data_IF_895518129888
#
_entry.id   IF_895518129888
#
_cell.length_a   1.000
_cell.length_b   1.000
_cell.length_c   1.000
_cell.angle_alpha   90.00
_cell.angle_beta   90.00
_cell.angle_gamma   90.00
#
_symmetry.space_group_name_H-M   'P 1'
#
loop_
_entity.id
_entity.type
_entity.pdbx_description
1 polymer ?
#
# COMPACT_ATOMS: atom_id res chain seq x y z
N UNK A 1 2.40 -32.84 38.60
CA UNK A 1 1.91 -31.33 38.30
C UNK A 1 2.79 -30.46 37.53
N UNK A 2 3.96 -30.84 37.81
CA UNK A 2 4.58 -30.03 37.02
C UNK A 2 4.79 -30.46 35.65
N UNK A 3 5.23 -31.82 35.52
CA UNK A 3 4.87 -32.05 34.15
C UNK A 3 3.92 -32.20 33.04
N UNK A 4 2.63 -31.81 33.59
CA UNK A 4 1.59 -31.50 33.21
C UNK A 4 1.56 -29.72 32.57
N UNK A 5 2.24 -29.03 33.32
CA UNK A 5 2.33 -27.69 33.48
C UNK A 5 3.04 -26.94 31.66
N UNK A 6 4.39 -28.36 32.20
CA UNK A 6 5.71 -27.77 31.31
C UNK A 6 4.56 -28.43 29.72
N UNK A 7 4.26 -29.18 29.50
CA UNK A 7 3.17 -29.40 28.39
C UNK A 7 2.32 -28.39 27.41
N UNK A 8 1.95 -27.74 28.99
CA UNK A 8 0.87 -26.89 28.69
C UNK A 8 1.57 -25.59 28.02
N UNK A 9 2.71 -24.94 28.89
CA UNK A 9 3.66 -24.21 28.55
C UNK A 9 4.37 -24.21 27.02
N UNK A 10 4.82 -25.50 26.63
CA UNK A 10 5.63 -25.87 25.21
C UNK A 10 4.62 -25.84 24.12
N UNK A 11 3.26 -26.16 24.28
CA UNK A 11 1.91 -26.14 23.50
C UNK A 11 2.18 -24.54 23.49
N UNK A 12 1.27 -23.54 24.21
CA UNK A 12 1.21 -22.72 24.43
C UNK A 12 2.38 -21.77 22.99
N UNK A 13 3.67 -21.94 23.57
CA UNK A 13 4.85 -21.43 22.77
C UNK A 13 5.44 -21.77 21.75
N UNK A 14 5.04 -22.73 21.00
CA UNK A 14 4.80 -23.34 19.94
C UNK A 14 3.68 -22.83 18.60
N UNK A 15 2.62 -22.84 19.32
CA UNK A 15 1.19 -22.08 18.98
C UNK A 15 1.81 -20.31 18.45
N UNK A 16 1.90 -20.12 19.53
CA UNK A 16 2.24 -18.47 19.33
C UNK A 16 3.19 -18.12 18.09
N UNK A 17 4.50 -18.84 18.09
CA UNK A 17 5.36 -19.25 16.86
C UNK A 17 4.49 -18.99 15.98
N UNK A 18 3.42 -20.44 15.95
CA UNK A 18 3.22 -20.50 14.70
C UNK A 18 2.09 -19.77 13.94
N UNK A 19 1.66 -19.07 14.89
CA UNK A 19 0.50 -17.93 14.89
C UNK A 19 1.56 -16.51 14.60
N UNK A 20 2.57 -16.20 14.92
CA UNK A 20 2.77 -15.12 14.55
C UNK A 20 3.86 -15.03 13.45
N UNK A 21 4.40 -16.52 12.70
CA UNK A 21 5.09 -16.56 11.67
C UNK A 21 3.95 -16.83 10.50
N UNK A 22 2.75 -16.70 10.63
CA UNK A 22 1.81 -16.93 9.36
C UNK A 22 1.11 -16.02 9.67
N UNK A 23 0.96 -14.94 10.59
CA UNK A 23 0.26 -13.56 10.51
C UNK A 23 1.82 -12.46 10.19
N UNK A 24 2.83 -12.74 10.05
CA UNK A 24 4.13 -12.25 9.21
C UNK A 24 4.44 -12.42 7.78
N UNK A 25 4.11 -13.57 7.93
CA UNK A 25 4.13 -13.89 6.16
C UNK A 25 3.03 -13.23 5.25
N UNK A 26 1.71 -13.62 6.13
CA UNK A 26 0.73 -13.40 5.12
C UNK A 26 0.27 -11.77 5.29
N UNK A 27 0.79 -10.65 6.12
CA UNK A 27 1.03 -9.58 6.04
C UNK A 27 1.73 -8.46 5.23
N UNK A 28 2.93 -9.49 5.51
CA UNK A 28 4.58 -8.86 3.96
C UNK A 28 3.55 -8.93 3.12
N UNK A 29 2.82 -10.45 2.22
CA UNK A 29 2.88 -10.81 1.50
C UNK A 29 1.62 -9.82 0.92
N UNK A 30 0.17 -9.49 1.51
CA UNK A 30 -0.60 -9.03 1.38
C UNK A 30 0.04 -7.17 1.54
N UNK A 31 0.89 -6.47 1.94
CA UNK A 31 1.25 -5.49 1.56
C UNK A 31 2.22 -5.16 0.41
N UNK A 32 3.17 -6.55 0.01
CA UNK A 32 3.13 -6.22 -1.31
C UNK A 32 2.07 -6.22 -2.35
N UNK A 33 1.00 -7.00 -2.46
CA UNK A 33 -0.25 -6.58 -3.09
C UNK A 33 -1.02 -5.26 -2.72
N UNK A 34 -1.15 -4.74 -1.62
CA UNK A 34 -1.96 -3.64 -1.39
C UNK A 34 -0.77 -2.33 -2.07
N UNK A 35 0.32 -2.55 -2.43
CA UNK A 35 1.46 -1.76 -3.05
C UNK A 35 0.87 -1.83 -4.84
N UNK A 36 0.23 -2.91 -5.42
CA UNK A 36 -0.29 -2.84 -6.40
C UNK A 36 -0.95 -1.15 -6.82
N UNK A 37 -1.02 -1.54 -8.44
CA UNK A 37 -1.27 -0.39 -9.75
C UNK A 37 -2.23 0.39 -8.96
N UNK A 38 -3.37 -0.07 -8.40
CA UNK A 38 -4.86 0.42 -7.63
C UNK A 38 -4.81 1.86 -6.77
N UNK A 39 -3.93 1.08 -5.75
CA UNK A 39 -3.24 2.01 -4.84
C UNK A 39 -2.72 3.55 -5.01
N UNK A 40 -1.94 2.92 -5.78
CA UNK A 40 -0.83 4.09 -7.12
C UNK A 40 -1.74 4.91 -7.60
N UNK A 41 -2.93 4.68 -8.36
CA UNK A 41 -3.83 5.10 -9.65
C UNK A 41 -4.04 6.78 -8.93
N UNK A 42 -4.04 7.30 -8.07
CA UNK A 42 -3.71 8.61 -7.94
C UNK A 42 -2.34 9.56 -8.49
N UNK A 43 -1.21 8.58 -7.73
CA UNK A 43 -0.08 9.29 -8.21
C UNK A 43 0.05 9.18 -9.86
N UNK A 44 -0.54 7.91 -10.87
CA UNK A 44 -0.32 7.92 -11.81
C UNK A 44 -0.97 8.88 -12.78
N UNK A 45 -2.22 8.86 -12.07
CA UNK A 45 -3.11 10.10 -12.63
C UNK A 45 -2.66 11.81 -12.35
N UNK A 46 -2.01 11.95 -11.35
CA UNK A 46 -1.77 12.77 -11.03
C UNK A 46 -0.21 13.20 -11.85
N UNK A 47 0.85 12.35 -12.29
CA UNK A 47 2.10 12.85 -12.96
C UNK A 47 1.30 12.43 -14.51
N UNK A 48 0.50 12.42 -14.86
CA UNK A 48 -0.04 12.79 -16.25
C UNK A 48 -1.02 14.07 -16.42
N UNK A 49 -1.44 14.19 -15.42
CA UNK A 49 -2.41 15.29 -15.15
C UNK A 49 -1.20 17.07 -15.01
N UNK A 50 -0.21 16.71 -14.30
CA UNK A 50 0.96 17.76 -14.52
C UNK A 50 1.38 17.68 -16.22
N UNK A 51 1.70 16.87 -16.65
CA UNK A 51 2.30 16.55 -17.75
C UNK A 51 1.59 17.39 -19.12
N UNK A 52 0.01 17.12 -18.83
CA UNK A 52 -0.86 17.72 -19.78
C UNK A 52 -0.62 18.94 -19.39
N UNK A 53 -1.08 20.23 -18.02
CA UNK A 53 -1.22 21.28 -17.86
C UNK A 53 0.28 21.82 -18.54
N UNK A 54 1.79 21.31 -18.03
CA UNK A 54 2.66 21.62 -18.46
C UNK A 54 2.14 21.89 -20.52
N UNK A 55 2.27 20.59 -20.91
CA UNK A 55 1.72 21.06 -22.20
C UNK A 55 1.29 22.54 -22.55
N UNK A 56 0.43 22.60 -21.73
CA UNK A 56 -1.26 23.84 -22.09
C UNK A 56 -0.03 25.10 -21.33
N UNK A 57 0.67 24.86 -20.78
CA UNK A 57 1.44 26.34 -20.53
C UNK A 57 2.51 26.78 -21.48
N UNK A 58 2.95 25.39 -22.13
CA UNK A 58 3.91 25.73 -23.26
C UNK A 58 3.13 26.08 -24.51
N UNK A 59 1.75 25.50 -24.97
CA UNK A 59 1.37 26.20 -26.01
C UNK A 59 1.10 27.83 -25.39
N UNK A 60 0.57 28.62 -24.26
CA UNK A 60 -0.11 29.24 -23.90
C UNK A 60 1.55 30.54 -24.14
N UNK A 61 2.86 30.05 -23.89
CA UNK A 61 3.71 30.88 -23.72
C UNK A 61 3.67 31.31 -25.12
N UNK A 62 3.80 29.90 -26.30
CA UNK A 62 4.33 30.35 -27.74
C UNK A 62 3.02 31.47 -28.08
N UNK A 63 2.24 31.50 -27.81
CA UNK A 63 0.95 32.17 -28.52
C UNK A 63 1.15 33.84 -27.47
N UNK A 64 1.53 33.76 -26.11
CA UNK A 64 0.89 35.17 -25.62
C UNK A 64 2.41 35.82 -24.77
N UNK A 65 3.54 34.77 -25.73
CA UNK A 65 5.18 35.40 -24.74
C UNK A 65 5.03 35.18 -23.30
N UNK A 66 4.09 34.92 -22.42
CA UNK A 66 4.19 35.28 -20.93
C UNK A 66 3.85 33.82 -20.86
N UNK A 67 4.43 33.51 -19.09
CA UNK A 67 3.41 32.69 -18.66
C UNK A 67 2.20 33.01 -18.19
N UNK A 68 1.47 32.09 -17.42
CA UNK A 68 0.36 32.39 -16.76
C UNK A 68 -0.14 32.46 -15.63
N UNK A 69 -0.04 33.28 -15.25
CA UNK A 69 -0.58 34.17 -13.79
C UNK A 69 -1.43 32.88 -12.83
N UNK A 70 -2.28 32.43 -13.41
CA UNK A 70 -2.46 31.00 -12.44
C UNK A 70 -3.51 29.66 -13.75
N UNK A 71 -3.30 28.81 -12.54
CA UNK A 71 -3.91 27.29 -13.89
C UNK A 71 -5.16 27.72 -14.21
N UNK A 72 -6.63 28.26 -13.82
CA UNK A 72 -7.61 28.18 -13.58
C UNK A 72 -8.11 28.46 -15.42
N UNK A 73 -7.21 29.55 -16.00
CA UNK A 73 -7.50 30.40 -17.12
C UNK A 73 -6.97 29.45 -18.10
N UNK A 74 -6.39 28.58 -18.06
CA UNK A 74 -5.65 27.80 -18.88
C UNK A 74 -6.94 26.51 -19.86
N UNK A 75 -7.12 26.76 -21.33
CA UNK A 75 -8.13 25.75 -22.00
C UNK A 75 -7.39 24.58 -22.05
N UNK A 76 -8.06 23.47 -21.80
CA UNK A 76 -7.26 22.10 -22.52
C UNK A 76 -7.47 22.31 -23.74
N UNK A 77 -6.09 22.06 -24.15
CA UNK A 77 -5.53 21.78 -25.32
C UNK A 77 -6.27 20.55 -26.26
N UNK A 78 -6.68 19.33 -25.20
CA UNK A 78 -7.59 18.48 -26.02
C UNK A 78 -8.34 17.59 -25.27
N UNK A 79 -9.41 16.81 -26.07
CA UNK A 79 -10.53 15.84 -25.04
C UNK A 79 -9.31 14.85 -23.43
N UNK A 80 -9.74 14.91 -22.92
CA UNK A 80 -9.19 14.24 -21.82
C UNK A 80 -7.96 14.68 -20.92
N UNK A 81 -7.76 15.89 -21.15
CA UNK A 81 -6.35 16.95 -20.90
C UNK A 81 -6.41 16.71 -18.76
N UNK A 82 -6.64 17.03 -18.22
CA UNK A 82 -6.29 17.18 -17.02
C UNK A 82 -7.90 16.93 -15.87
N UNK A 83 -7.80 16.59 -14.50
CA UNK A 83 -8.78 16.42 -13.73
C UNK A 83 -8.85 18.24 -13.42
N UNK A 84 -9.93 18.30 -13.27
CA UNK A 84 -10.59 19.67 -12.97
C UNK A 84 -11.72 19.35 -11.71
N UNK A 85 -11.96 20.67 -10.41
CA UNK A 85 -12.97 20.26 -10.01
C UNK A 85 -14.50 21.09 -10.82
N UNK A 86 -15.26 21.26 -9.77
CA UNK A 86 -16.55 22.07 -10.45
C UNK A 86 -16.08 23.71 -10.25
N UNK A 87 -15.25 23.99 -9.72
CA UNK A 87 -14.66 25.30 -9.80
C UNK A 87 -13.76 25.59 -11.45
N UNK A 88 -13.64 24.45 -11.92
CA UNK A 88 -12.86 24.48 -13.06
C UNK A 88 -10.86 24.25 -12.73
N UNK A 89 -10.92 24.97 -11.52
CA UNK A 89 -9.49 24.48 -10.96
C UNK A 89 -8.48 23.10 -11.11
N UNK A 90 -7.47 22.86 -11.76
CA UNK A 90 -6.82 21.68 -12.04
C UNK A 90 -7.03 21.09 -10.70
N UNK A 91 -7.03 19.99 -10.52
CA UNK A 91 -6.43 18.70 -9.28
C UNK A 91 -5.84 17.97 -9.44
N UNK A 92 -5.35 16.96 -8.77
CA UNK A 92 -4.30 16.13 -8.33
C UNK A 92 -5.19 14.58 -8.85
N UNK A 93 -5.10 13.58 -7.96
CA UNK A 93 -5.38 12.26 -7.75
C UNK A 93 -6.23 12.24 -6.66
N UNK A 94 -6.07 12.91 -5.77
CA UNK A 94 -6.63 13.19 -4.40
C UNK A 94 -7.46 13.99 -4.51
N UNK A 95 -7.77 14.75 -5.68
CA UNK A 95 -8.78 15.96 -5.51
C UNK A 95 -8.19 16.94 -4.83
N UNK A 96 -7.09 17.42 -5.15
CA UNK A 96 -6.57 18.03 -4.19
C UNK A 96 -5.96 19.62 -5.27
N UNK A 97 -5.83 21.12 -5.24
CA UNK A 97 -5.62 21.76 -6.55
C UNK A 97 -4.10 21.78 -6.28
N UNK A 98 -3.89 21.91 -7.69
CA UNK A 98 -2.16 22.01 -7.74
C UNK A 98 -2.34 23.26 -7.17
N UNK A 99 -0.26 22.94 -6.85
CA UNK A 99 0.49 24.62 -6.33
C UNK A 99 1.19 24.72 -7.54
N UNK A 100 0.49 26.20 -8.06
CA UNK A 100 1.45 26.68 -8.88
C UNK A 100 2.18 27.78 -8.48
N UNK A 101 3.69 28.15 -8.95
CA UNK A 101 4.40 29.29 -8.66
C UNK A 101 4.75 29.32 -10.03
N UNK A 102 5.61 30.94 -9.82
CA UNK A 102 5.90 31.22 -11.51
C UNK A 102 6.69 32.58 -11.17
N UNK A 103 7.81 32.79 -11.35
CA UNK A 103 8.85 34.03 -11.45
C UNK A 103 8.53 34.36 -12.63
N UNK A 104 7.62 34.78 -14.17
CA UNK A 104 7.56 35.05 -15.02
C UNK A 104 8.68 34.15 -16.30
N UNK A 105 10.05 33.54 -15.15
CA UNK A 105 10.57 33.03 -16.59
C UNK A 105 10.15 31.45 -16.23
N UNK A 106 10.47 31.09 -15.37
CA UNK A 106 10.23 29.77 -14.63
C UNK A 106 9.08 29.46 -13.86
N UNK A 107 8.38 27.98 -14.00
CA UNK A 107 7.41 28.13 -13.49
C UNK A 107 7.27 26.19 -12.68
N UNK A 108 6.89 26.59 -11.41
CA UNK A 108 6.51 24.89 -10.74
C UNK A 108 5.10 24.60 -10.45
N UNK A 109 4.68 23.43 -10.81
CA UNK A 109 3.91 22.95 -10.54
C UNK A 109 3.90 21.72 -9.66
N UNK A 110 3.18 21.42 -8.54
CA UNK A 110 3.22 20.49 -6.93
C UNK A 110 2.01 20.10 -6.63
N UNK A 111 2.16 18.82 -6.87
CA UNK A 111 0.55 18.05 -5.60
C UNK A 111 1.70 17.66 -4.45
N UNK A 112 1.67 18.07 -3.45
CA UNK A 112 2.08 17.83 -1.78
C UNK A 112 1.59 15.89 -1.34
N UNK A 113 0.93 14.86 -2.55
CA UNK A 113 0.50 13.92 -2.36
C UNK A 113 -0.82 13.19 -1.60
N UNK A 114 -0.97 12.16 -0.64
CA UNK A 114 -2.31 11.96 -0.29
C UNK A 114 -2.45 12.85 0.91
N UNK A 115 -1.60 13.51 1.39
CA UNK A 115 -1.51 13.73 2.68
C UNK A 115 -1.33 15.27 2.82
N UNK A 116 -0.82 16.03 1.62
CA UNK A 116 -1.27 17.18 1.38
C UNK A 116 -0.16 18.21 1.93
N UNK A 117 0.91 17.62 2.15
CA UNK A 117 1.80 18.43 3.13
C UNK A 117 3.11 18.18 1.95
N UNK A 118 3.97 19.33 2.29
CA UNK A 118 5.31 19.03 1.34
C UNK A 118 5.81 18.04 2.28
N UNK A 119 6.55 17.25 1.46
CA UNK A 119 7.45 16.18 1.46
C UNK A 119 6.82 14.71 1.74
N UNK A 120 6.60 13.78 2.26
CA UNK A 120 6.13 12.79 2.73
C UNK A 120 7.01 11.65 1.94
N UNK A 121 6.32 10.49 2.00
CA UNK A 121 6.74 9.15 1.64
C UNK A 121 5.88 8.49 1.03
N UNK A 122 6.52 7.32 -0.01
CA UNK A 122 4.73 6.48 -0.66
C UNK A 122 3.88 7.57 -0.86
N UNK A 123 3.02 7.27 -0.78
CA UNK A 123 1.18 7.88 -0.96
C UNK A 123 1.32 9.43 -0.82
N UNK A 124 2.04 9.73 0.03
CA UNK A 124 2.18 10.95 0.52
C UNK A 124 3.62 11.70 0.05
N UNK A 125 4.18 11.31 -1.20
CA UNK A 125 5.20 12.09 -1.47
C UNK A 125 4.78 12.93 -2.94
N UNK A 126 5.61 13.81 -2.69
CA UNK A 126 5.41 15.34 -3.47
C UNK A 126 5.57 14.91 -4.80
N UNK A 127 4.39 15.17 -6.07
CA UNK A 127 5.19 15.20 -7.59
C UNK A 127 4.56 16.24 -8.11
N UNK A 128 5.94 16.50 -8.54
CA UNK A 128 5.91 18.09 -9.56
C UNK A 128 6.38 17.83 -10.94
N UNK A 129 6.55 19.15 -11.41
CA UNK A 129 6.56 19.58 -12.69
C UNK A 129 7.94 19.03 -13.34
N UNK A 130 8.81 19.15 -12.32
CA UNK A 130 10.37 18.73 -12.45
C UNK A 130 10.66 17.62 -12.46
N UNK A 131 9.63 16.71 -11.84
CA UNK A 131 10.00 15.22 -11.36
C UNK A 131 8.66 14.97 -11.15
N UNK A 132 8.37 14.29 -12.78
CA UNK A 132 7.05 13.48 -12.34
C UNK A 132 6.80 12.12 -11.97
N UNK A 133 7.63 11.51 -11.75
CA UNK A 133 8.12 10.14 -11.41
C UNK A 133 8.83 9.63 -10.15
N UNK A 134 8.34 10.50 -8.97
CA UNK A 134 9.83 10.63 -8.16
C UNK A 134 9.59 8.96 -7.38
N UNK A 135 10.57 8.49 -6.67
CA UNK A 135 11.61 7.73 -6.37
C UNK A 135 10.73 7.26 -5.16
N UNK A 136 10.86 6.37 -4.49
CA UNK A 136 9.91 5.84 -3.10
C UNK A 136 8.13 6.48 -3.23
N UNK A 137 7.79 5.59 -3.93
CA UNK A 137 6.47 6.39 -4.16
C UNK A 137 5.20 5.13 -4.01
N UNK A 138 5.80 3.87 -3.37
CA UNK A 138 5.28 2.92 -3.05
C UNK A 138 4.84 2.92 -2.03
N UNK A 139 3.63 2.51 -1.39
CA UNK A 139 2.93 2.67 -0.01
C UNK A 139 3.97 2.38 0.87
N UNK A 140 4.38 3.35 2.00
CA UNK A 140 5.80 1.89 3.04
C UNK A 140 3.88 1.14 3.93
N UNK A 141 5.03 0.31 4.92
CA UNK A 141 4.46 -0.51 5.48
C UNK A 141 3.55 0.13 6.56
N UNK A 142 3.60 1.61 7.32
CA UNK A 142 3.18 1.78 8.46
C UNK A 142 2.03 2.84 7.42
N UNK A 143 1.95 2.86 6.23
CA UNK A 143 0.88 3.47 5.76
C UNK A 143 -0.36 2.24 5.11
N UNK A 144 0.36 1.10 4.79
CA UNK A 144 -0.64 -0.01 5.11
C UNK A 144 -1.38 -0.05 6.43
N UNK A 145 -0.63 -0.81 7.22
CA UNK A 145 -1.16 -0.54 8.69
C UNK A 145 -2.40 0.29 9.39
N UNK A 146 -2.12 1.35 8.66
CA UNK A 146 -3.07 2.98 8.98
C UNK A 146 -4.10 3.12 7.83
N UNK A 147 -3.90 2.91 6.85
CA UNK A 147 -4.98 2.78 5.46
C UNK A 147 -6.47 2.15 5.67
N UNK A 148 -7.52 2.82 5.89
CA UNK A 148 -8.97 2.03 6.41
C UNK A 148 -9.50 0.90 5.04
N UNK A 149 -8.46 1.11 3.75
CA UNK A 149 -8.45 0.13 2.41
C UNK A 149 -7.67 -0.94 3.02
N UNK A 150 -6.66 -0.84 3.49
CA UNK A 150 -6.35 -1.95 3.72
C UNK A 150 -6.87 -3.15 5.24
N UNK A 151 -8.10 -2.18 5.97
CA UNK A 151 -8.18 -3.03 7.43
C UNK A 151 -8.77 -4.39 7.10
N UNK A 152 -9.36 -4.84 5.67
CA UNK A 152 -10.32 -6.04 5.12
C UNK A 152 -8.95 -6.64 5.26
N UNK A 153 -7.68 -6.66 4.29
CA UNK A 153 -6.82 -7.57 4.09
C UNK A 153 -5.97 -7.86 5.61
N UNK A 154 -6.12 -6.94 6.87
CA UNK A 154 -5.03 -7.01 8.29
C UNK A 154 -6.08 -7.98 8.96
N UNK A 155 -7.48 -7.54 8.81
CA UNK A 155 -8.40 -8.73 9.52
C UNK A 155 -8.19 -10.26 9.02
N UNK A 156 -7.94 -10.65 7.84
CA UNK A 156 -7.76 -11.78 7.10
C UNK A 156 -6.22 -12.11 7.86
N UNK A 157 -5.36 -11.48 7.55
CA UNK A 157 -4.16 -11.87 8.62
C UNK A 157 -4.22 -12.46 9.91
N UNK A 158 -5.17 -11.14 10.66
CA UNK A 158 -4.85 -11.77 12.00
C UNK A 158 -5.91 -12.90 12.35
N UNK A 159 -6.83 -13.36 11.33
CA UNK A 159 -7.65 -14.58 11.52
C UNK A 159 -6.67 -15.91 10.99
N UNK A 160 -6.07 -15.64 10.16
CA UNK A 160 -5.33 -16.62 9.82
C UNK A 160 -3.93 -16.85 10.71
N UNK A 161 -2.87 -15.91 11.33
CA UNK A 161 -2.24 -16.11 12.49
C UNK A 161 -3.09 -16.58 13.97
N UNK A 162 -4.10 -16.66 14.03
CA UNK A 162 -4.67 -16.76 14.93
C UNK A 162 -5.45 -18.48 14.99
N UNK A 163 -5.63 -19.13 13.30
CA UNK A 163 -6.04 -20.11 13.55
C UNK A 163 -4.72 -20.84 13.17
N UNK A 164 -3.37 -20.54 12.66
CA UNK A 164 -2.33 -20.86 12.97
C UNK A 164 -1.90 -21.20 14.36
N UNK A 165 -2.13 -20.47 15.32
CA UNK A 165 -1.85 -20.34 16.47
C UNK A 165 -2.92 -21.83 17.39
N UNK A 166 -3.98 -21.97 16.72
CA UNK A 166 -4.81 -23.03 17.44
C UNK A 166 -4.33 -24.08 16.55
N UNK A 167 -4.00 -24.21 15.57
CA UNK A 167 -3.65 -25.60 14.45
C UNK A 167 -2.38 -26.03 15.72
N UNK A 168 -1.16 -25.22 15.58
CA UNK A 168 0.14 -25.50 16.01
C UNK A 168 -0.07 -25.57 18.14
N UNK A 169 -0.61 -25.15 18.54
CA UNK A 169 -1.46 -25.91 19.50
C UNK A 169 -2.04 -26.98 19.91
N UNK A 170 -2.24 -27.67 18.91
CA UNK A 170 -2.76 -28.78 18.76
C UNK A 170 -2.17 -29.66 18.16
N UNK A 171 -1.22 -29.83 17.48
CA UNK A 171 -0.47 -30.49 16.67
C UNK A 171 0.72 -30.70 17.45
N UNK A 172 1.42 -30.11 18.64
CA UNK A 172 2.19 -30.72 19.80
C UNK A 172 1.90 -31.79 20.72
N UNK A 173 1.38 -32.70 20.00
CA UNK A 173 1.40 -33.99 20.92
C UNK A 173 2.57 -34.59 21.58
N UNK A 174 3.20 -34.41 22.85
CA UNK A 174 4.18 -34.82 23.49
C UNK A 174 4.42 -36.56 23.27
N UNK A 175 4.56 -37.54 22.57
CA UNK A 175 4.90 -38.67 22.74
C UNK A 175 6.51 -38.46 23.19
N UNK A 176 7.11 -39.06 24.75
CA UNK A 176 8.42 -39.13 25.40
C UNK A 176 9.48 -40.18 24.22
N UNK A 177 9.10 -40.68 22.94
CA UNK A 177 9.73 -41.21 21.69
C UNK A 177 10.42 -40.10 21.22
N UNK A 178 11.62 -39.55 21.91
CA UNK A 178 12.48 -38.70 21.28
C UNK A 178 13.19 -39.46 20.01
N UNK A 179 13.22 -38.90 19.02
CA UNK A 179 14.27 -38.99 17.97
C UNK A 179 12.99 -39.79 16.70
N UNK A 180 12.25 -40.12 16.74
CA UNK A 180 11.28 -40.56 15.60
C UNK A 180 10.16 -40.14 15.32
N UNK A 181 9.69 -39.43 16.23
CA UNK A 181 8.09 -38.71 15.80
C UNK A 181 9.07 -37.14 15.49
N UNK A 182 9.70 -36.39 15.53
CA UNK A 182 10.23 -35.21 15.41
C UNK A 182 10.50 -34.83 14.22
N UNK A 183 10.93 -35.26 13.41
CA UNK A 183 10.43 -34.61 11.94
C UNK A 183 8.92 -34.98 11.19
N UNK A 184 8.19 -36.11 11.89
CA UNK A 184 6.74 -35.86 11.08
C UNK A 184 6.35 -34.71 12.17
N UNK A 185 6.59 -34.11 13.56
CA UNK A 185 5.77 -32.96 13.92
C UNK A 185 6.54 -31.54 12.88
N UNK A 186 7.81 -31.58 12.85
CA UNK A 186 8.01 -30.41 12.46
C UNK A 186 7.68 -30.33 10.35
N UNK A 187 7.16 -31.39 10.07
CA UNK A 187 6.59 -31.67 8.60
C UNK A 187 5.09 -31.36 9.02
N UNK A 188 4.99 -31.44 9.82
CA UNK A 188 3.09 -31.13 10.01
C UNK A 188 3.14 -29.57 10.30
N UNK A 189 3.82 -28.51 11.30
CA UNK A 189 4.40 -27.51 11.32
C UNK A 189 4.54 -26.85 10.42
N UNK A 190 5.31 -27.40 9.42
CA UNK A 190 5.74 -26.96 8.00
C UNK A 190 4.13 -26.46 6.91
N UNK A 191 4.00 -28.24 7.01
CA UNK A 191 2.71 -27.88 6.06
C UNK A 191 1.55 -26.83 6.62
N UNK A 192 1.41 -26.96 7.83
CA UNK A 192 0.00 -26.20 8.66
C UNK A 192 0.79 -24.37 8.66
N UNK A 193 1.72 -23.91 8.61
CA UNK A 193 2.48 -22.50 8.35
C UNK A 193 2.42 -22.30 6.60
N UNK A 194 2.58 -23.43 6.16
CA UNK A 194 2.29 -23.24 4.11
C UNK A 194 1.10 -23.19 3.74
N UNK A 195 -0.18 -24.12 4.43
CA UNK A 195 -1.62 -24.24 4.16
C UNK A 195 -2.02 -22.99 4.35
N UNK A 196 -1.53 -22.56 5.80
CA UNK A 196 -2.75 -21.57 6.03
C UNK A 196 -2.13 -19.91 5.59
N UNK A 197 -0.45 -20.17 5.46
CA UNK A 197 -0.42 -19.03 4.69
C UNK A 197 -0.94 -18.73 3.08
N UNK A 198 -0.70 -19.82 3.03
CA UNK A 198 -1.56 -19.40 1.10
C UNK A 198 -2.83 -19.10 1.07
N UNK A 199 -3.83 -20.06 2.13
CA UNK A 199 -5.13 -19.73 2.06
C UNK A 199 -5.31 -18.50 2.30
N UNK A 200 -4.69 -17.67 3.62
CA UNK A 200 -4.45 -16.44 3.60
C UNK A 200 -4.44 -15.00 2.43
N UNK A 201 -2.92 -15.44 1.84
CA UNK A 201 -2.31 -14.70 0.66
C UNK A 201 -3.86 -14.59 -0.48
N UNK A 202 -4.35 -15.65 -0.84
CA UNK A 202 -5.60 -15.85 -1.85
C UNK A 202 -6.90 -15.38 -1.58
N UNK A 203 -7.42 -15.42 0.04
CA UNK A 203 -8.56 -14.42 0.25
C UNK A 203 -7.77 -13.09 0.55
N UNK A 204 -6.90 -13.05 0.64
CA UNK A 204 -6.24 -11.29 1.02
C UNK A 204 -6.18 -11.31 -0.44
N UNK A 205 -5.44 -11.51 -1.54
CA UNK A 205 -6.09 -10.79 -2.70
C UNK A 205 -7.15 -11.10 -3.11
N UNK A 206 -8.20 -11.73 -3.10
CA UNK A 206 -9.48 -11.53 -3.45
C UNK A 206 -10.33 -10.10 -2.58
N UNK A 207 -9.65 -9.80 -1.57
CA UNK A 207 -9.77 -8.38 -1.20
C UNK A 207 -9.41 -6.94 -1.21
N UNK A 208 -7.98 -7.13 -1.88
CA UNK A 208 -7.41 -5.95 -2.97
C UNK A 208 -8.66 -5.13 -2.97
N UNK A 209 -8.26 -3.72 -2.43
CA UNK A 209 -9.64 -2.89 -3.07
C UNK A 209 -9.57 -2.61 -4.07
N UNK A 210 -11.08 -3.04 -5.07
CA UNK A 210 -11.39 -2.73 -6.77
C UNK A 210 -11.38 -1.33 -6.17
N UNK A 211 -11.03 -0.23 -7.02
CA UNK A 211 -10.71 1.17 -7.54
C UNK A 211 -12.07 1.55 -7.94
N UNK A 212 -13.24 1.57 -7.70
CA UNK A 212 -14.42 2.00 -7.82
C UNK A 212 -14.81 2.62 -6.70
#
# INVERSE_FOLDING_TARGET
MAEKRAHLGLRLVVGLLVGLAVLAISAHSSWRGYSSSIVRYPQYGTSRDIAEIQKAIDAYQREKNSLPDTLTGLAPVGEGDWRMNETGAAVDGWWRPFHYWTDGTRYRIISYGRDGKPGGVGLDRDISSDNLRPKDTAPTFKQFFTDPRARRMLVVCAMSGLIGFILGFRSVTFSISMRRGFLTTLIRLFITIAATSILAIMISAAHVPSGH
#
